data_IF_320900793906
#
_entry.id   IF_320900793906
#
_cell.length_a   1.000
_cell.length_b   1.000
_cell.length_c   1.000
_cell.angle_alpha   90.00
_cell.angle_beta   90.00
_cell.angle_gamma   90.00
#
_symmetry.space_group_name_H-M   'P 1'
#
loop_
_entity.id
_entity.type
_entity.pdbx_description
1 polymer ?
#
# COMPACT_ATOMS: atom_id res chain seq x y z
N UNK A 1 24.24 -13.82 -12.88
CA UNK A 1 24.55 -14.35 -11.87
C UNK A 1 24.38 -13.82 -10.60
N UNK A 2 23.08 -14.28 -9.59
CA UNK A 2 22.96 -13.77 -8.46
C UNK A 2 24.19 -14.50 -7.15
N UNK A 3 24.65 -13.46 -6.52
CA UNK A 3 26.40 -13.24 -5.84
C UNK A 3 25.57 -14.21 -4.44
N UNK A 4 24.25 -13.88 -3.69
CA UNK A 4 24.02 -14.27 -2.83
C UNK A 4 22.89 -14.94 -2.04
N UNK A 5 23.16 -15.97 -1.49
CA UNK A 5 22.10 -16.94 -1.53
C UNK A 5 21.62 -16.72 0.24
N UNK A 6 19.94 -16.42 0.52
CA UNK A 6 19.66 -16.16 1.60
C UNK A 6 18.68 -17.49 1.99
N UNK A 7 18.65 -17.98 3.41
CA UNK A 7 18.03 -18.71 4.34
C UNK A 7 16.32 -18.23 4.31
N UNK A 8 15.71 -18.68 3.40
CA UNK A 8 14.77 -17.83 3.96
C UNK A 8 13.89 -18.04 5.16
N UNK A 9 14.24 -19.03 5.99
CA UNK A 9 13.67 -18.90 7.23
C UNK A 9 14.52 -17.89 8.12
N UNK A 10 15.80 -17.67 8.01
CA UNK A 10 16.44 -16.96 8.61
C UNK A 10 15.76 -15.55 8.12
N UNK A 11 15.12 -15.07 7.30
CA UNK A 11 15.02 -13.79 6.59
C UNK A 11 13.37 -13.33 7.03
N UNK A 12 12.47 -14.75 6.94
CA UNK A 12 11.03 -14.43 7.58
C UNK A 12 11.12 -14.33 9.07
N UNK A 13 12.23 -15.11 10.03
CA UNK A 13 11.87 -14.80 11.25
C UNK A 13 12.66 -13.86 11.56
N UNK A 14 13.93 -12.95 11.07
CA UNK A 14 14.49 -11.51 11.28
C UNK A 14 13.56 -10.56 10.84
N UNK A 15 12.76 -10.90 9.72
CA UNK A 15 11.63 -9.43 9.54
C UNK A 15 10.29 -9.56 10.06
N UNK A 16 9.90 -10.59 11.16
CA UNK A 16 8.96 -10.84 12.07
C UNK A 16 9.35 -10.34 12.95
N UNK A 17 10.72 -10.36 13.96
CA UNK A 17 11.72 -9.89 15.26
C UNK A 17 11.68 -8.29 14.71
N UNK A 18 11.96 -7.89 13.52
CA UNK A 18 12.35 -6.66 13.65
C UNK A 18 10.46 -5.71 13.45
N UNK A 19 9.95 -6.72 13.09
CA UNK A 19 8.54 -5.90 12.42
C UNK A 19 7.98 -5.77 14.27
N UNK A 20 8.14 -6.76 14.99
CA UNK A 20 7.38 -7.24 16.61
C UNK A 20 8.35 -5.94 17.41
N UNK A 21 9.41 -6.17 17.06
CA UNK A 21 9.83 -4.33 17.69
C UNK A 21 9.35 -3.08 17.30
N UNK A 22 9.05 -3.02 15.86
CA UNK A 22 8.28 -1.86 15.33
C UNK A 22 7.44 -1.53 15.83
N UNK A 23 6.67 -2.49 16.29
CA UNK A 23 5.01 -2.58 16.45
C UNK A 23 5.15 -2.12 18.30
N UNK A 24 5.60 -3.07 18.76
CA UNK A 24 5.70 -2.65 20.19
C UNK A 24 6.19 -1.18 20.67
N UNK A 25 7.43 -0.95 19.55
CA UNK A 25 7.93 -0.01 19.85
C UNK A 25 6.56 1.61 19.45
N UNK A 26 6.15 1.56 18.51
CA UNK A 26 4.49 2.12 17.39
C UNK A 26 3.66 2.17 18.64
N UNK A 27 3.17 0.94 19.30
CA UNK A 27 2.36 1.07 20.37
C UNK A 27 2.86 2.01 22.05
N UNK A 28 3.89 1.89 22.43
CA UNK A 28 4.00 2.38 23.56
C UNK A 28 4.29 3.88 23.22
N UNK A 29 4.77 4.59 22.03
CA UNK A 29 5.07 5.49 21.72
C UNK A 29 3.42 6.22 21.56
N UNK A 30 3.11 5.93 21.05
CA UNK A 30 1.14 6.45 20.41
C UNK A 30 0.68 6.13 22.32
N UNK A 31 1.05 5.37 22.78
CA UNK A 31 0.59 5.51 24.69
C UNK A 31 -0.39 4.46 24.80
N UNK A 32 -0.62 3.57 23.47
CA UNK A 32 -1.78 1.93 23.52
C UNK A 32 -2.00 1.38 22.16
N UNK A 33 -2.80 0.49 21.50
CA UNK A 33 -3.59 0.28 21.03
C UNK A 33 -4.73 0.49 20.51
N UNK A 34 -5.43 1.67 18.98
CA UNK A 34 -5.66 2.21 18.75
C UNK A 34 -7.44 1.64 18.50
N UNK A 35 -7.43 0.51 18.26
CA UNK A 35 -8.70 -0.57 18.67
C UNK A 35 -9.00 -0.70 20.26
N UNK A 36 -8.25 -0.66 20.98
CA UNK A 36 -8.15 -0.33 22.45
C UNK A 36 -9.10 0.73 23.00
N UNK A 37 -8.17 2.05 22.52
CA UNK A 37 -8.68 3.02 23.33
C UNK A 37 -10.11 3.39 22.24
N UNK A 38 -10.59 3.41 21.31
CA UNK A 38 -11.67 3.37 20.56
C UNK A 38 -12.58 2.44 21.47
N UNK A 39 -12.28 1.40 22.06
CA UNK A 39 -13.50 0.63 22.61
C UNK A 39 -13.75 1.21 24.16
N UNK A 40 -12.46 2.30 24.34
CA UNK A 40 -12.58 2.54 25.49
C UNK A 40 -13.22 4.08 25.71
N UNK A 41 -13.73 4.44 24.45
CA UNK A 41 -14.68 5.70 23.98
C UNK A 41 -13.82 6.86 24.30
N UNK A 42 -12.40 7.28 23.76
CA UNK A 42 -11.58 8.01 23.23
C UNK A 42 -11.18 8.10 21.94
N UNK A 43 -11.99 8.83 21.65
CA UNK A 43 -11.75 9.49 20.21
C UNK A 43 -12.34 8.97 18.92
N UNK A 44 -12.60 9.72 17.88
CA UNK A 44 -12.85 9.10 16.23
C UNK A 44 -11.81 8.23 15.85
N UNK A 45 -12.03 7.17 14.99
CA UNK A 45 -11.51 5.95 14.74
C UNK A 45 -10.46 6.36 13.48
N UNK A 46 -11.27 7.46 12.92
CA UNK A 46 -10.24 7.92 12.21
C UNK A 46 -9.17 8.71 12.16
N UNK A 47 -9.23 9.97 13.37
CA UNK A 47 -8.29 10.57 13.97
C UNK A 47 -7.16 9.72 14.77
N UNK A 48 -7.34 8.80 15.50
CA UNK A 48 -6.31 8.05 15.87
C UNK A 48 -5.58 7.13 15.00
N UNK A 49 -6.16 6.52 13.83
CA UNK A 49 -6.11 6.09 13.01
C UNK A 49 -4.57 6.84 12.37
N UNK A 50 -4.95 7.90 11.59
CA UNK A 50 -3.98 8.98 11.23
C UNK A 50 -3.05 9.41 12.65
N UNK A 51 -3.20 9.85 13.29
CA UNK A 51 -2.31 9.87 14.05
C UNK A 51 -1.09 9.36 14.74
N UNK A 52 -1.62 7.56 14.63
CA UNK A 52 -0.86 6.64 14.76
C UNK A 52 0.44 6.64 14.26
N UNK A 53 0.79 6.84 12.34
CA UNK A 53 1.52 7.11 12.02
C UNK A 53 1.96 8.61 10.86
N UNK A 54 0.90 9.01 10.68
CA UNK A 54 0.99 10.61 9.79
C UNK A 54 0.92 11.51 11.07
N UNK A 55 0.16 11.17 11.93
CA UNK A 55 0.51 12.61 12.91
C UNK A 55 1.49 12.80 13.71
N UNK A 56 3.22 11.86 13.70
CA UNK A 56 4.78 11.88 13.76
C UNK A 56 5.49 13.17 13.65
N UNK A 57 5.84 13.49 14.59
CA UNK A 57 6.56 14.88 13.85
C UNK A 57 8.19 14.39 14.51
N UNK A 58 9.00 14.91 13.94
CA UNK A 58 10.62 15.34 13.82
C UNK A 58 11.15 13.62 14.02
N UNK A 59 12.33 12.96 14.55
CA UNK A 59 13.18 11.71 14.19
C UNK A 59 11.71 10.76 14.16
N UNK A 60 10.39 10.71 14.96
CA UNK A 60 9.65 9.16 14.98
C UNK A 60 8.77 9.59 13.42
N UNK A 61 8.61 9.99 12.50
CA UNK A 61 8.86 10.46 11.27
C UNK A 61 9.31 8.94 10.26
N UNK A 62 10.82 8.84 10.62
CA UNK A 62 10.96 7.32 10.51
C UNK A 62 10.09 6.03 10.69
N UNK A 63 9.37 6.40 11.58
CA UNK A 63 8.03 4.99 11.66
C UNK A 63 7.01 4.78 10.79
N UNK A 64 6.74 6.72 9.98
CA UNK A 64 6.04 5.95 8.70
C UNK A 64 6.45 5.31 7.69
N UNK A 65 7.94 5.33 7.53
CA UNK A 65 8.29 5.01 6.46
C UNK A 65 8.50 3.51 6.67
N UNK A 66 8.80 2.97 7.87
CA UNK A 66 9.18 1.48 8.50
C UNK A 66 7.59 0.62 8.33
N UNK A 67 6.86 1.31 8.65
CA UNK A 67 5.30 0.96 8.43
C UNK A 67 4.68 0.69 7.51
N UNK A 68 5.74 1.48 6.23
CA UNK A 68 5.19 1.16 4.81
C UNK A 68 6.50 0.13 4.33
N UNK A 69 7.58 0.12 4.60
CA UNK A 69 8.05 -1.20 3.81
C UNK A 69 8.08 -2.48 5.02
N UNK A 70 7.49 -2.27 5.68
CA UNK A 70 7.14 -3.50 6.22
C UNK A 70 5.54 -4.03 6.14
N UNK A 71 4.97 -3.37 5.58
CA UNK A 71 3.43 -3.40 5.15
C UNK A 71 2.99 -3.83 4.05
N UNK A 72 4.32 -3.31 3.27
CA UNK A 72 3.94 -3.58 1.26
C UNK A 72 4.89 -5.06 1.03
N UNK A 73 6.20 -4.53 1.60
CA UNK A 73 7.20 -5.43 1.02
C UNK A 73 7.10 -6.71 2.14
N UNK A 74 8.09 -6.68 3.40
CA UNK A 74 8.81 -7.34 4.21
C UNK A 74 7.85 -8.26 4.45
N UNK A 75 6.70 -8.23 5.30
CA UNK A 75 5.33 -8.70 5.91
C UNK A 75 5.17 -9.46 4.92
N UNK A 76 4.55 -9.18 3.71
CA UNK A 76 3.85 -10.01 2.46
C UNK A 76 4.88 -11.05 2.03
N UNK A 77 6.44 -10.47 1.51
CA UNK A 77 7.14 -11.52 0.76
C UNK A 77 7.48 -12.51 2.02
N UNK A 78 7.41 -12.09 3.49
CA UNK A 78 7.82 -13.14 4.70
C UNK A 78 6.25 -14.37 4.76
N UNK A 79 5.39 -13.75 4.72
CA UNK A 79 4.05 -14.69 4.66
C UNK A 79 4.40 -15.53 3.59
N UNK A 80 4.56 -15.23 2.49
CA UNK A 80 4.58 -15.81 0.89
C UNK A 80 5.59 -16.94 1.43
N UNK A 81 6.62 -16.80 1.72
CA UNK A 81 7.70 -17.14 1.38
C UNK A 81 7.91 -18.51 2.94
N UNK A 82 6.99 -17.95 4.49
CA UNK A 82 6.45 -18.91 4.75
C UNK A 82 5.65 -20.33 4.40
N UNK A 83 4.51 -19.92 3.67
CA UNK A 83 3.25 -20.60 2.82
C UNK A 83 4.89 -21.38 1.88
N UNK A 84 5.26 -20.75 1.09
CA UNK A 84 6.12 -21.44 -0.28
C UNK A 84 6.95 -23.03 0.29
N UNK A 85 7.30 -22.48 1.36
CA UNK A 85 8.39 -23.19 2.12
C UNK A 85 7.46 -24.01 3.21
N UNK A 86 6.33 -24.73 3.56
CA UNK A 86 5.83 -24.93 4.30
C UNK A 86 6.05 -24.83 5.67
N UNK A 87 6.84 -23.50 6.18
CA UNK A 87 7.29 -23.62 7.28
C UNK A 87 6.26 -23.74 8.82
N UNK A 88 6.48 -24.43 9.76
CA UNK A 88 5.99 -24.80 10.42
C UNK A 88 5.16 -23.49 11.64
N UNK A 89 5.67 -22.60 11.52
CA UNK A 89 5.25 -21.20 11.93
C UNK A 89 4.55 -20.73 11.04
N UNK A 90 4.29 -20.77 10.08
CA UNK A 90 3.89 -19.71 8.76
C UNK A 90 2.00 -19.27 9.13
N UNK A 91 1.34 -19.80 9.73
CA UNK A 91 -0.23 -20.05 10.29
C UNK A 91 -0.12 -18.66 11.30
N UNK A 92 1.47 -18.81 12.31
CA UNK A 92 1.33 -17.53 13.33
C UNK A 92 1.94 -16.37 12.70
N UNK A 93 2.52 -16.32 11.95
CA UNK A 93 3.09 -15.41 11.20
C UNK A 93 2.27 -14.60 10.62
N UNK A 94 1.41 -15.12 9.49
CA UNK A 94 0.06 -15.21 9.18
C UNK A 94 -0.99 -14.15 10.30
N UNK A 95 -1.48 -14.75 11.48
CA UNK A 95 -2.24 -14.15 12.36
C UNK A 95 -1.92 -12.89 12.80
N UNK A 96 -0.44 -13.21 13.43
CA UNK A 96 0.01 -12.05 13.98
C UNK A 96 -0.09 -10.28 13.03
N UNK A 97 0.54 -10.83 11.39
CA UNK A 97 0.48 -10.00 10.86
C UNK A 97 -1.17 -9.30 10.70
N UNK A 98 -1.84 -10.55 10.74
CA UNK A 98 -3.79 -9.69 10.64
C UNK A 98 -4.02 -9.13 12.07
N UNK A 99 -3.75 -9.46 13.32
CA UNK A 99 -3.92 -9.09 14.22
C UNK A 99 -3.35 -7.79 14.68
N UNK A 100 -2.14 -7.71 14.09
CA UNK A 100 -1.75 -6.12 14.01
C UNK A 100 -2.58 -5.19 13.19
N UNK A 101 -2.58 -5.51 11.68
CA UNK A 101 -3.51 -4.90 11.16
C UNK A 101 -4.91 -4.77 11.49
N UNK A 102 -5.74 -5.76 12.36
CA UNK A 102 -6.99 -5.13 13.30
C UNK A 102 -6.80 -4.19 13.90
N UNK A 103 -5.66 -4.11 15.23
CA UNK A 103 -5.34 -3.42 16.17
C UNK A 103 -5.00 -1.94 15.64
N UNK A 104 -4.08 -1.80 14.47
CA UNK A 104 -3.99 -0.61 13.75
C UNK A 104 -4.86 0.07 13.00
N UNK A 105 -5.88 -0.68 12.75
CA UNK A 105 -7.19 -0.01 11.98
C UNK A 105 -6.69 0.07 10.51
N UNK A 106 -5.42 -0.37 9.99
CA UNK A 106 -4.81 -0.22 9.02
C UNK A 106 -5.59 -0.87 7.57
N UNK A 107 -6.53 -0.70 6.98
CA UNK A 107 -7.31 -1.19 6.03
C UNK A 107 -6.17 -1.73 5.01
N UNK A 108 -5.11 -1.15 4.49
CA UNK A 108 -4.19 -1.37 3.27
C UNK A 108 -3.58 -3.38 3.61
N UNK A 109 -2.90 -2.79 5.43
CA UNK A 109 -2.07 -3.77 5.25
C UNK A 109 -2.85 -5.26 4.96
N UNK A 110 -3.86 -5.03 5.73
CA UNK A 110 -4.62 -6.77 5.45
C UNK A 110 -5.30 -7.04 4.13
N UNK A 111 -5.15 -5.78 2.93
CA UNK A 111 -5.05 -6.39 1.75
C UNK A 111 -3.68 -6.60 0.72
N UNK A 112 -2.63 -6.04 1.21
CA UNK A 112 -1.37 -6.31 1.14
C UNK A 112 -1.08 -7.39 1.29
N UNK A 113 -1.29 -8.30 2.79
CA UNK A 113 -1.02 -9.82 2.80
C UNK A 113 -1.83 -10.75 2.03
N UNK A 114 -3.37 -10.48 2.15
CA UNK A 114 -4.09 -11.59 1.56
C UNK A 114 -4.55 -11.47 0.00
N UNK A 115 -4.02 -10.40 -0.63
CA UNK A 115 -3.65 -10.62 -2.20
C UNK A 115 -2.66 -11.22 -2.97
N UNK A 116 -1.33 -10.83 -2.89
CA UNK A 116 -0.31 -11.77 -2.98
C UNK A 116 -0.17 -13.07 -2.60
N UNK A 117 -0.67 -13.95 -1.40
CA UNK A 117 -0.83 -14.67 -0.67
C UNK A 117 -1.78 -15.59 -1.48
N UNK A 118 -3.05 -14.60 -2.06
CA UNK A 118 -4.11 -15.39 -2.80
C UNK A 118 -3.56 -15.43 -3.91
N UNK A 119 -3.16 -14.64 -4.77
CA UNK A 119 -2.07 -14.87 -6.22
C UNK A 119 -1.16 -16.10 -6.07
N UNK A 120 -0.31 -16.23 -5.24
CA UNK A 120 0.38 -17.38 -4.82
C UNK A 120 -0.26 -18.43 -4.84
N UNK A 121 -1.35 -18.69 -4.48
CA UNK A 121 -2.42 -19.81 -3.83
C UNK A 121 -2.62 -20.16 -5.30
N UNK A 122 -3.72 -19.17 -6.16
CA UNK A 122 -3.74 -19.27 -7.54
C UNK A 122 -3.07 -20.02 -8.46
N UNK A 123 -1.59 -19.60 -8.61
CA UNK A 123 -0.51 -19.88 -9.45
C UNK A 123 -0.09 -21.07 -8.89
N UNK A 124 -0.31 -21.86 -7.73
CA UNK A 124 0.12 -23.29 -7.21
C UNK A 124 -0.74 -24.06 -7.64
N UNK A 125 -2.28 -23.76 -8.17
CA UNK A 125 -3.18 -24.77 -8.26
C UNK A 125 -3.70 -25.35 -6.96
N UNK A 126 -3.45 -24.99 -5.86
CA UNK A 126 -3.56 -25.84 -4.67
C UNK A 126 -5.33 -25.20 -3.59
N UNK A 127 -6.07 -24.31 -4.08
CA UNK A 127 -7.18 -24.19 -4.54
C UNK A 127 -8.11 -24.43 -4.91
N UNK A 128 -8.98 -25.07 -4.70
CA UNK A 128 -10.62 -25.14 -5.79
C UNK A 128 -10.81 -24.12 -5.49
N UNK A 129 -11.91 -24.30 -5.76
CA UNK A 129 -13.14 -22.52 -6.53
C UNK A 129 -13.73 -22.44 -5.32
N UNK A 130 -14.04 -23.83 -4.20
CA UNK A 130 -14.45 -23.25 -2.89
C UNK A 130 -14.33 -22.53 -1.98
N UNK A 131 -12.51 -22.85 -2.19
CA UNK A 131 -11.69 -22.29 -0.52
C UNK A 131 -11.80 -20.37 -1.70
N UNK A 132 -11.38 -20.59 -2.83
CA UNK A 132 -11.45 -18.68 -3.50
C UNK A 132 -12.49 -18.14 -2.95
N UNK A 133 -13.67 -18.77 -3.47
CA UNK A 133 -15.06 -18.43 -2.63
C UNK A 133 -15.02 -17.69 -0.96
N UNK A 134 -14.82 -18.78 -0.47
CA UNK A 134 -14.82 -18.37 1.03
C UNK A 134 -13.37 -17.26 1.12
N UNK A 135 -12.17 -17.65 0.77
CA UNK A 135 -11.78 -16.64 1.26
C UNK A 135 -11.96 -15.32 0.34
N UNK A 136 -12.41 -14.73 -0.46
CA UNK A 136 -13.30 -13.44 -0.88
C UNK A 136 -14.06 -12.86 -0.24
N UNK A 137 -15.26 -13.88 0.44
CA UNK A 137 -16.29 -13.54 0.74
C UNK A 137 -15.84 -13.18 2.89
N UNK A 138 -14.85 -13.84 3.13
CA UNK A 138 -13.92 -13.13 4.03
C UNK A 138 -12.98 -11.69 4.40
N UNK A 139 -12.88 -11.83 3.09
CA UNK A 139 -12.14 -10.42 2.37
C UNK A 139 -13.56 -9.57 2.69
N UNK A 140 -14.04 -9.58 2.04
CA UNK A 140 -15.77 -8.89 1.54
C UNK A 140 -16.31 -8.51 2.78
N UNK A 141 -16.71 -9.26 3.53
CA UNK A 141 -17.25 -9.24 4.66
C UNK A 141 -16.55 -8.00 5.69
N UNK A 142 -14.76 -8.47 6.00
CA UNK A 142 -14.04 -7.58 6.86
C UNK A 142 -14.00 -6.53 6.14
N UNK A 143 -14.11 -6.12 4.75
CA UNK A 143 -14.09 -4.70 4.22
C UNK A 143 -15.85 -4.06 4.21
N UNK A 144 -16.65 -5.10 4.24
CA UNK A 144 -17.92 -4.19 4.84
C UNK A 144 -18.22 -4.11 6.15
N UNK A 145 -17.75 -4.52 7.25
CA UNK A 145 -17.70 -4.25 8.32
C UNK A 145 -16.96 -3.07 9.06
N UNK A 146 -15.57 -2.87 7.92
CA UNK A 146 -14.86 -1.83 7.98
C UNK A 146 -15.61 -0.14 7.40
N UNK A 147 -16.44 -0.41 6.51
CA UNK A 147 -17.24 0.70 6.48
C UNK A 147 -18.05 0.60 6.81
N UNK A 148 -18.70 0.41 7.24
CA UNK A 148 -20.22 0.22 8.41
C UNK A 148 -19.34 0.72 10.21
N UNK A 149 -18.10 0.53 10.06
CA UNK A 149 -17.81 1.49 11.36
C UNK A 149 -16.89 2.45 11.59
N UNK A 150 -16.50 2.84 10.16
CA UNK A 150 -16.06 4.14 9.70
C UNK A 150 -17.29 5.30 9.27
N UNK A 151 -18.58 4.95 9.64
CA UNK A 151 -19.52 5.87 9.93
C UNK A 151 -19.81 6.66 8.45
N UNK A 152 -19.07 5.98 7.15
CA UNK A 152 -20.21 6.61 5.65
C UNK A 152 -21.41 6.16 5.28
N UNK A 153 -22.15 5.27 6.56
CA UNK A 153 -23.38 5.03 6.68
C UNK A 153 -24.36 6.02 7.14
N UNK A 154 -23.81 7.44 7.40
CA UNK A 154 -24.46 8.51 7.67
C UNK A 154 -25.45 9.28 6.51
N UNK A 155 -27.01 8.84 6.71
CA UNK A 155 -27.87 9.51 5.90
C UNK A 155 -27.70 10.13 4.55
N UNK A 156 -28.49 9.22 3.25
CA UNK A 156 -29.20 9.43 2.39
C UNK A 156 -30.04 10.75 2.19
N UNK A 157 -29.05 11.78 2.46
CA UNK A 157 -29.66 13.14 2.47
C UNK A 157 -29.00 13.90 1.07
N UNK A 158 -29.68 13.75 -0.48
CA UNK A 158 -29.43 14.33 -1.43
C UNK A 158 -27.95 15.03 -1.41
N UNK A 159 -27.24 14.17 -2.05
CA UNK A 159 -25.82 14.70 -3.08
C UNK A 159 -25.79 13.96 -3.99
N UNK A 160 -26.35 14.59 -4.96
CA UNK A 160 -26.52 14.62 -6.92
C UNK A 160 -25.51 14.50 -7.34
N UNK A 161 -24.01 13.80 -6.84
CA UNK A 161 -22.75 13.96 -8.00
C UNK A 161 -22.75 12.91 -9.01
N UNK A 162 -22.36 12.89 -9.68
CA UNK A 162 -21.47 11.93 -10.74
C UNK A 162 -21.19 10.98 -10.63
N UNK A 163 -21.16 9.42 -10.64
CA UNK A 163 -20.20 8.44 -10.47
C UNK A 163 -18.65 8.53 -10.31
N UNK A 164 -17.95 9.51 -11.21
CA UNK A 164 -16.81 9.57 -11.43
C UNK A 164 -16.44 11.26 -10.61
N UNK A 165 -17.12 11.47 -9.53
CA UNK A 165 -17.09 12.56 -8.78
C UNK A 165 -16.63 12.43 -6.91
N UNK A 166 -16.00 12.97 -6.68
CA UNK A 166 -15.51 13.17 -5.10
C UNK A 166 -16.92 13.36 -4.15
N UNK A 167 -18.04 13.90 -4.72
CA UNK A 167 -19.19 14.30 -4.19
C UNK A 167 -20.31 13.01 -4.01
N UNK A 168 -20.16 11.55 -4.97
CA UNK A 168 -20.54 10.79 -4.86
C UNK A 168 -20.71 10.32 -3.64
N UNK A 169 -22.54 9.82 -3.09
CA UNK A 169 -22.36 9.38 -1.95
C UNK A 169 -23.22 7.84 -2.35
N UNK A 170 -22.24 6.95 -2.12
CA UNK A 170 -22.68 5.38 -2.05
C UNK A 170 -23.78 4.78 -1.54
N UNK A 171 -24.30 4.09 -2.08
CA UNK A 171 -26.02 3.90 -1.19
C UNK A 171 -25.55 2.48 -0.79
N UNK A 172 -24.99 1.74 -0.76
CA UNK A 172 -24.20 0.60 0.11
C UNK A 172 -22.95 0.10 -0.42
N UNK A 173 -22.47 -0.87 0.88
CA UNK A 173 -21.14 -0.97 0.55
C UNK A 173 -20.84 -1.79 -0.40
N UNK A 174 -21.43 -2.62 -1.54
CA UNK A 174 -20.89 -3.06 -2.64
C UNK A 174 -20.52 -1.50 -3.74
N UNK A 175 -21.85 -0.70 -3.89
CA UNK A 175 -21.60 -0.03 -4.30
C UNK A 175 -20.45 1.16 -4.31
N UNK A 176 -20.26 1.52 -2.53
CA UNK A 176 -18.79 2.49 -2.05
C UNK A 176 -17.52 1.20 -2.89
N UNK A 177 -17.52 -0.13 -2.81
CA UNK A 177 -16.52 -0.40 -3.21
C UNK A 177 -16.11 -0.46 -4.86
N UNK A 178 -17.60 -0.42 -5.28
CA UNK A 178 -17.47 0.06 -7.02
C UNK A 178 -16.67 1.63 -7.45
N UNK A 179 -17.29 2.17 -6.73
CA UNK A 179 -16.83 3.70 -7.12
C UNK A 179 -15.38 3.75 -6.46
N UNK A 180 -14.75 3.13 -5.20
CA UNK A 180 -13.43 3.28 -4.42
C UNK A 180 -12.23 2.73 -5.45
N UNK A 181 -13.15 1.15 -6.36
CA UNK A 181 -11.93 0.49 -7.12
C UNK A 181 -12.14 1.55 -8.18
N UNK A 182 -13.42 1.76 -9.23
CA UNK A 182 -12.97 2.51 -10.50
C UNK A 182 -13.26 3.79 -10.88
N UNK A 183 -14.12 4.50 -10.13
CA UNK A 183 -14.13 6.03 -10.29
C UNK A 183 -13.53 6.45 -9.36
N UNK A 184 -12.64 6.19 -8.17
CA UNK A 184 -11.61 6.83 -7.25
C UNK A 184 -10.56 7.32 -8.41
N UNK A 185 -9.94 6.14 -8.97
CA UNK A 185 -8.31 6.15 -9.47
C UNK A 185 -8.72 7.21 -10.92
N UNK A 186 -9.65 7.09 -11.39
CA UNK A 186 -10.32 8.10 -12.56
C UNK A 186 -10.35 9.43 -11.94
N UNK A 187 -11.55 10.33 -11.66
CA UNK A 187 -11.93 11.18 -11.39
C UNK A 187 -10.37 11.95 -10.04
N UNK A 188 -9.80 11.13 -9.57
CA UNK A 188 -8.91 11.68 -9.10
C UNK A 188 -7.77 11.89 -9.65
N UNK A 189 -7.17 11.29 -11.23
CA UNK A 189 -6.60 11.43 -11.93
C UNK A 189 -6.66 12.83 -13.08
N UNK A 190 -8.07 13.00 -13.05
CA UNK A 190 -8.24 14.51 -14.02
C UNK A 190 -8.62 15.32 -13.07
N UNK A 191 -8.71 15.45 -11.83
CA UNK A 191 -8.77 16.55 -10.99
C UNK A 191 -7.12 16.77 -10.90
N UNK A 192 -6.93 15.99 -10.47
CA UNK A 192 -4.92 16.18 -10.60
C UNK A 192 -4.40 17.17 -11.64
N UNK A 193 -4.55 16.78 -13.12
CA UNK A 193 -4.29 17.58 -14.28
C UNK A 193 -4.80 18.75 -14.11
N UNK A 194 -6.51 19.15 -13.82
CA UNK A 194 -7.02 20.57 -13.52
C UNK A 194 -6.36 21.38 -12.47
N UNK A 195 -6.08 20.55 -11.15
CA UNK A 195 -5.51 21.33 -10.52
C UNK A 195 -4.04 21.65 -10.80
N UNK A 196 -3.22 21.18 -11.67
CA UNK A 196 -1.91 21.65 -11.88
C UNK A 196 -1.74 22.69 -13.06
N UNK A 197 -2.79 22.46 -14.18
CA UNK A 197 -2.78 23.47 -14.96
C UNK A 197 -3.93 24.70 -14.85
N UNK A 198 -4.24 24.48 -13.61
CA UNK A 198 -5.03 25.59 -12.98
C UNK A 198 -4.78 26.60 -12.09
N UNK A 199 -4.17 25.64 -10.95
CA UNK A 199 -3.30 26.51 -9.67
C UNK A 199 -2.28 26.61 -9.68
N UNK A 200 -1.20 25.86 -10.41
CA UNK A 200 -0.37 25.24 -10.57
C UNK A 200 0.68 25.68 -11.58
N UNK A 201 -0.33 26.36 -12.18
CA UNK A 201 0.00 26.83 -13.79
C UNK A 201 1.01 25.86 -14.92
N UNK A 202 0.49 25.04 -14.27
CA UNK A 202 1.05 23.79 -15.67
C UNK A 202 2.29 23.67 -16.02
N UNK A 203 3.88 24.41 -14.89
CA UNK A 203 4.70 24.25 -14.91
C UNK A 203 5.29 22.74 -14.93
N UNK A 204 5.77 21.97 -15.26
CA UNK A 204 6.46 20.53 -15.00
C UNK A 204 6.91 20.95 -12.98
N UNK A 205 7.05 19.79 -12.70
CA UNK A 205 7.47 20.24 -10.75
C UNK A 205 8.76 19.47 -10.96
N UNK A 206 9.78 19.15 -11.36
CA UNK A 206 10.85 18.55 -12.09
C UNK A 206 11.33 17.63 -10.56
N UNK A 207 10.56 16.95 -9.91
CA UNK A 207 10.60 16.14 -8.73
C UNK A 207 10.21 16.28 -7.54
N UNK A 208 9.92 17.80 -7.19
CA UNK A 208 9.22 18.48 -6.19
C UNK A 208 8.09 18.26 -5.64
N UNK A 209 7.44 17.12 -5.94
CA UNK A 209 6.27 16.13 -6.27
C UNK A 209 6.82 15.39 -4.43
N UNK A 210 8.44 15.05 -4.74
CA UNK A 210 8.86 13.87 -3.68
C UNK A 210 9.71 14.85 -2.85
N UNK A 211 9.70 13.92 -1.52
CA UNK A 211 10.62 14.19 -0.68
C UNK A 211 12.25 14.66 -1.25
N UNK A 212 12.30 12.95 -1.53
CA UNK A 212 13.84 12.78 -1.76
C UNK A 212 13.79 13.55 -2.70
N UNK A 213 13.17 13.55 -3.86
CA UNK A 213 14.01 14.24 -5.62
C UNK A 213 13.84 15.65 -4.93
N UNK A 214 12.84 16.41 -4.55
CA UNK A 214 13.59 17.86 -4.06
C UNK A 214 14.26 18.12 -2.91
N UNK A 215 14.40 17.55 -2.01
CA UNK A 215 15.80 17.64 -1.62
C UNK A 215 16.84 17.01 -2.16
N UNK A 216 17.05 16.49 -3.17
CA UNK A 216 18.45 16.19 -4.18
C UNK A 216 18.15 17.47 -4.76
N UNK A 217 17.45 17.72 -5.43
CA UNK A 217 17.64 18.90 -6.39
C UNK A 217 17.75 20.35 -5.89
N UNK A 218 17.28 20.50 -4.61
CA UNK A 218 17.41 21.73 -3.90
C UNK A 218 15.96 22.63 -4.00
N UNK A 219 14.90 21.44 -4.46
CA UNK A 219 13.67 22.48 -5.24
C UNK A 219 12.83 22.33 -3.24
N UNK A 220 12.04 23.86 -3.55
CA UNK A 220 10.64 22.73 -2.92
C UNK A 220 9.64 22.21 -2.90
N UNK A 221 9.36 21.25 -1.46
CA UNK A 221 8.35 20.40 -1.67
C UNK A 221 7.31 20.72 -2.20
N UNK A 222 6.57 20.29 -2.95
CA UNK A 222 5.13 20.77 -3.66
C UNK A 222 4.38 19.16 -2.95
N UNK A 223 3.81 19.71 -1.54
CA UNK A 223 2.60 18.16 -1.63
C UNK A 223 1.16 18.04 -2.62
N UNK A 224 1.49 17.71 -4.06
CA UNK A 224 0.29 17.44 -4.92
C UNK A 224 -1.56 17.02 -4.29
N UNK A 225 -1.02 15.87 -3.75
CA UNK A 225 -2.14 15.36 -2.88
C UNK A 225 -2.72 15.80 -2.02
N UNK A 226 -1.88 16.65 -2.14
CA UNK A 226 -2.86 17.79 -0.22
C UNK A 226 -3.85 18.78 -1.11
N UNK A 227 -2.96 19.05 -2.09
CA UNK A 227 -3.45 20.54 -2.79
C UNK A 227 -4.82 19.95 -3.72
N UNK A 228 -4.33 18.69 -4.16
CA UNK A 228 -5.66 17.67 -5.18
C UNK A 228 -6.95 17.23 -3.97
N UNK A 229 -6.85 16.92 -2.86
CA UNK A 229 -7.75 16.67 -1.59
C UNK A 229 -8.12 17.93 -1.54
N UNK A 230 -7.78 19.27 -1.34
CA UNK A 230 -8.18 20.31 -0.96
C UNK A 230 -9.29 21.02 -2.07
N UNK A 231 -9.01 20.74 -3.35
CA UNK A 231 -9.50 21.07 -4.41
C UNK A 231 -11.00 20.04 -4.51
N UNK A 232 -10.77 18.50 -3.86
CA UNK A 232 -11.74 17.84 -3.97
C UNK A 232 -12.98 18.16 -2.69
N UNK A 233 -12.63 18.29 -1.45
CA UNK A 233 -13.09 18.14 -0.63
C UNK A 233 -13.25 19.38 0.11
N UNK A 234 -12.87 21.00 -0.53
CA UNK A 234 -12.90 22.25 -0.01
C UNK A 234 -12.71 22.61 1.33
N UNK A 235 -11.81 22.31 1.52
CA UNK A 235 -10.61 22.10 2.48
C UNK A 235 -9.28 21.23 3.00
N UNK A 236 -8.16 21.99 3.13
CA UNK A 236 -7.44 21.84 3.59
C UNK A 236 -7.32 20.98 5.04
N UNK A 237 -6.47 19.37 4.58
CA UNK A 237 -6.66 18.54 5.81
C UNK A 237 -5.22 17.39 5.88
N UNK A 238 -4.26 18.81 7.02
CA UNK A 238 -2.81 17.99 7.18
C UNK A 238 -2.45 16.58 7.27
N UNK A 239 -3.92 15.74 7.35
CA UNK A 239 -3.52 14.03 7.98
C UNK A 239 -4.08 13.51 6.26
N UNK A 240 -4.75 14.10 5.68
CA UNK A 240 -5.83 13.81 4.16
C UNK A 240 -4.99 13.95 2.85
N UNK A 241 -4.49 12.83 2.10
CA UNK A 241 -4.29 12.82 0.81
C UNK A 241 -5.10 12.11 -0.15
N UNK A 242 -5.30 13.15 -1.22
CA UNK A 242 -5.99 12.09 -2.28
C UNK A 242 -5.20 11.01 -3.06
N UNK A 243 -5.87 10.35 -3.34
CA UNK A 243 -5.22 9.33 -4.24
C UNK A 243 -4.51 9.59 -5.33
N UNK A 244 -3.13 9.00 -5.43
CA UNK A 244 -2.40 9.35 -6.97
C UNK A 244 -2.29 8.10 -7.58
N UNK A 245 -1.83 8.68 -9.04
CA UNK A 245 -2.30 7.48 -10.18
C UNK A 245 -0.57 7.72 -10.59
N UNK A 246 0.50 6.24 -10.61
CA UNK A 246 1.49 6.23 -10.67
C UNK A 246 2.15 7.71 -12.33
N UNK A 247 1.22 7.65 -13.67
CA UNK A 247 1.55 7.80 -14.92
C UNK A 247 0.66 9.54 -14.45
N UNK A 248 0.15 10.02 -13.79
CA UNK A 248 0.03 11.33 -13.34
C UNK A 248 0.60 11.60 -12.62
N UNK A 249 1.39 11.26 -11.64
CA UNK A 249 2.19 11.46 -10.71
C UNK A 249 4.01 12.10 -11.36
N UNK A 250 4.35 10.93 -12.29
CA UNK A 250 5.55 11.17 -13.05
C UNK A 250 5.37 12.27 -14.43
N UNK A 251 4.31 12.37 -14.76
CA UNK A 251 3.55 13.62 -15.86
C UNK A 251 3.50 14.23 -15.39
N UNK A 252 3.39 15.56 -14.26
CA UNK A 252 3.39 16.27 -13.54
C UNK A 252 4.76 16.38 -13.13
N UNK A 253 5.62 15.53 -12.87
CA UNK A 253 7.43 16.42 -12.48
C UNK A 253 8.26 16.31 -13.78
N UNK A 254 7.68 15.28 -14.88
CA UNK A 254 8.86 15.09 -15.94
C UNK A 254 8.43 14.84 -17.36
N UNK A 255 6.66 15.61 -17.57
CA UNK A 255 6.13 15.55 -18.66
C UNK A 255 6.05 14.06 -19.08
N UNK A 256 5.97 13.73 -20.64
CA UNK A 256 5.55 12.71 -21.38
C UNK A 256 7.05 11.81 -21.26
N UNK A 257 7.83 12.70 -21.59
CA UNK A 257 9.23 11.91 -21.62
C UNK A 257 9.61 10.94 -20.29
N UNK A 258 9.11 11.52 -18.93
CA UNK A 258 9.45 11.01 -17.95
C UNK A 258 8.34 9.65 -17.67
N UNK A 259 7.23 10.10 -18.18
CA UNK A 259 6.13 8.99 -18.22
C UNK A 259 6.79 7.89 -18.97
N UNK A 260 6.70 7.93 -20.35
CA UNK A 260 7.22 7.19 -21.57
C UNK A 260 8.69 6.14 -20.63
N UNK A 261 9.55 6.54 -20.04
CA UNK A 261 10.71 6.44 -19.34
C UNK A 261 10.67 5.55 -18.19
N UNK A 262 9.51 5.87 -17.09
CA UNK A 262 9.29 5.09 -16.45
C UNK A 262 8.51 3.78 -16.54
N UNK A 263 7.29 4.30 -17.15
CA UNK A 263 6.35 3.21 -17.61
C UNK A 263 7.27 1.84 -18.45
N UNK A 264 8.28 2.76 -19.23
CA UNK A 264 9.18 1.09 -19.72
C UNK A 264 9.86 0.64 -18.54
N UNK A 265 10.71 1.25 -17.78
CA UNK A 265 11.33 0.75 -16.15
C UNK A 265 10.30 -0.44 -15.61
N UNK A 266 8.55 0.32 -15.69
CA UNK A 266 7.68 -0.73 -14.89
C UNK A 266 7.19 -1.85 -15.51
N UNK A 267 7.42 -1.81 -17.11
CA UNK A 267 7.47 -3.12 -17.66
C UNK A 267 8.49 -4.08 -17.13
N UNK A 268 10.00 -3.41 -17.74
CA UNK A 268 11.06 -4.40 -17.40
C UNK A 268 10.64 -4.90 -15.59
N UNK A 269 10.43 -4.37 -15.19
CA UNK A 269 10.67 -4.47 -14.03
C UNK A 269 9.10 -5.92 -13.63
N UNK A 270 8.40 -5.37 -14.19
CA UNK A 270 7.11 -6.40 -14.23
C UNK A 270 7.55 -7.73 -14.88
N UNK A 271 8.48 -7.82 -16.28
CA UNK A 271 9.11 -8.91 -16.91
C UNK A 271 9.72 -9.64 -16.01
N UNK A 272 10.47 -9.11 -15.11
CA UNK A 272 11.54 -9.62 -14.45
C UNK A 272 11.67 -10.07 -13.07
N UNK A 273 10.07 -9.41 -12.79
CA UNK A 273 9.43 -10.44 -11.46
C UNK A 273 8.50 -11.50 -12.12
N UNK A 274 7.65 -11.54 -13.80
CA UNK A 274 7.30 -12.55 -14.46
C UNK A 274 8.52 -13.94 -14.99
N UNK A 275 9.33 -13.44 -15.26
CA UNK A 275 10.52 -14.60 -15.55
C UNK A 275 11.25 -14.80 -14.23
N UNK A 276 11.31 -14.27 -13.13
CA UNK A 276 11.35 -14.92 -11.89
C UNK A 276 10.38 -16.29 -11.17
N UNK A 277 11.97 -17.59 -10.95
CA UNK A 277 11.04 -18.55 -10.49
C UNK A 277 10.98 -19.10 -9.66
N UNK A 278 11.11 -17.49 -8.75
CA UNK A 278 10.57 -17.41 -7.01
C UNK A 278 9.27 -16.82 -7.45
N UNK A 279 7.92 -18.34 -6.88
CA UNK A 279 6.42 -17.65 -7.11
C UNK A 279 6.39 -16.71 -5.99
N UNK A 280 7.21 -16.53 -4.89
CA UNK A 280 6.77 -15.44 -3.70
C UNK A 280 6.84 -14.38 -4.27
N UNK A 281 8.33 -13.82 -5.67
CA UNK A 281 8.64 -12.72 -5.75
C UNK A 281 7.47 -12.61 -7.27
N UNK A 282 7.17 -13.09 -7.62
CA UNK A 282 6.39 -13.78 -8.78
C UNK A 282 4.43 -12.65 -8.13
N UNK A 283 4.65 -13.27 -7.59
CA UNK A 283 3.18 -13.01 -6.49
C UNK A 283 3.07 -11.76 -6.09
N UNK A 284 4.15 -11.05 -5.16
CA UNK A 284 4.65 -9.44 -5.17
C UNK A 284 4.30 -8.85 -6.31
N UNK A 285 4.49 -9.50 -7.51
CA UNK A 285 4.01 -8.41 -8.41
C UNK A 285 2.60 -7.74 -8.63
N UNK A 286 1.48 -8.78 -7.99
CA UNK A 286 0.30 -8.26 -8.18
C UNK A 286 -0.07 -7.36 -7.20
N UNK A 287 1.08 -7.30 -5.99
CA UNK A 287 0.90 -6.15 -5.26
C UNK A 287 1.32 -4.87 -5.52
N UNK A 288 2.60 -4.95 -6.48
CA UNK A 288 3.11 -3.98 -7.16
C UNK A 288 1.99 -3.09 -8.09
N UNK A 289 1.26 -3.80 -8.57
CA UNK A 289 0.29 -3.41 -9.85
C UNK A 289 -0.48 -2.42 -9.21
N UNK A 290 -1.12 -3.05 -8.09
CA UNK A 290 -2.28 -2.63 -7.71
C UNK A 290 -1.92 -1.43 -6.93
N UNK A 291 -0.36 -1.31 -6.51
CA UNK A 291 0.26 -0.29 -5.57
C UNK A 291 0.41 0.87 -6.91
N UNK A 292 0.90 1.04 -7.86
CA UNK A 292 1.22 1.09 -9.09
C UNK A 292 -0.30 1.89 -9.76
N UNK A 293 -1.25 1.40 -9.57
CA UNK A 293 -2.69 2.08 -10.13
C UNK A 293 -3.21 2.93 -9.30
N UNK A 294 -2.72 2.86 -7.33
CA UNK A 294 -3.41 3.48 -6.56
C UNK A 294 -2.10 4.74 -5.82
N UNK A 295 -0.94 4.78 -6.20
CA UNK A 295 0.09 5.56 -5.40
C UNK A 295 1.31 6.26 -6.39
N UNK A 296 1.81 7.21 -6.20
CA UNK A 296 3.35 7.35 -7.38
C UNK A 296 4.21 6.64 -7.10
N UNK A 297 5.18 6.24 -8.28
CA UNK A 297 6.07 5.43 -8.42
C UNK A 297 7.25 6.12 -7.41
N UNK A 298 7.92 6.71 -7.07
CA UNK A 298 8.72 7.15 -6.47
C UNK A 298 8.26 6.69 -4.85
N UNK A 299 7.44 6.88 -4.83
CA UNK A 299 6.69 6.57 -3.25
C UNK A 299 6.22 5.16 -3.30
N UNK A 300 6.61 4.29 -3.72
CA UNK A 300 6.25 3.01 -4.26
C UNK A 300 7.39 2.29 -4.14
N UNK A 301 8.60 2.74 -4.92
CA UNK A 301 9.69 1.87 -4.85
C UNK A 301 10.60 2.59 -3.69
N UNK A 302 10.69 3.66 -3.45
CA UNK A 302 11.43 3.91 -2.06
C UNK A 302 10.78 3.68 -0.64
N UNK A 303 9.71 4.11 -0.48
CA UNK A 303 8.73 4.28 0.68
C UNK A 303 8.14 3.34 0.89
N UNK A 304 7.39 2.51 0.10
CA UNK A 304 7.10 1.62 0.53
C UNK A 304 7.99 -0.84 -0.07
N UNK A 305 8.83 0.38 -0.06
CA UNK A 305 10.59 -0.62 -0.08
C UNK A 305 10.97 -1.64 -1.19
N UNK A 306 9.99 -1.15 -2.47
CA UNK A 306 10.08 -1.86 -3.70
C UNK A 306 11.02 -1.80 -4.01
N UNK A 307 12.39 -0.94 -3.84
CA UNK A 307 13.46 -1.29 -3.94
C UNK A 307 14.27 -2.56 -3.70
N UNK A 308 14.07 -3.08 -2.67
CA UNK A 308 14.35 -4.35 -2.08
C UNK A 308 14.18 -5.46 -3.11
N UNK A 309 12.56 -5.44 -3.77
CA UNK A 309 12.10 -6.70 -4.98
C UNK A 309 12.92 -6.00 -6.29
N UNK A 310 13.93 -5.40 -6.42
CA UNK A 310 14.95 -4.76 -7.60
C UNK A 310 16.12 -5.19 -7.27
N UNK A 311 16.60 -5.17 -5.82
CA UNK A 311 17.69 -5.86 -5.49
C UNK A 311 17.50 -7.40 -5.42
N UNK A 312 16.49 -7.52 -5.05
CA UNK A 312 16.51 -9.03 -4.89
C UNK A 312 16.41 -10.21 -5.79
N UNK A 313 16.16 -9.41 -7.11
CA UNK A 313 16.19 -9.62 -8.32
C UNK A 313 17.28 -10.13 -9.20
N UNK A 314 17.86 -9.37 -8.67
CA UNK A 314 19.40 -8.78 -9.12
C UNK A 314 20.88 -9.49 -8.64
N UNK A 315 20.40 -9.79 -7.31
CA UNK A 315 21.25 -9.83 -6.46
C UNK A 315 21.29 -10.80 -5.75
N UNK A 316 19.62 -11.73 -5.34
CA UNK A 316 19.36 -12.42 -4.05
C UNK A 316 18.71 -13.47 -4.59
N UNK A 317 19.33 -14.76 -3.68
CA UNK A 317 18.39 -15.71 -4.54
C UNK A 317 17.96 -16.66 -2.98
N UNK A 318 16.58 -17.40 -2.76
CA UNK A 318 16.42 -18.10 -1.57
C UNK A 318 17.10 -19.57 -2.04
N UNK A 319 17.20 -19.91 -0.92
CA UNK A 319 18.09 -21.55 -0.22
C UNK A 319 17.42 -22.31 0.70
N UNK A 320 16.64 -23.25 0.15
CA UNK A 320 16.36 -24.11 1.49
C UNK A 320 16.37 -25.15 1.63
N UNK A 321 17.04 -25.95 2.66
CA UNK A 321 17.42 -27.08 3.04
C UNK A 321 18.42 -27.86 1.68
N UNK A 322 19.31 -27.30 1.32
CA UNK A 322 20.29 -28.00 0.58
C UNK A 322 19.29 -27.52 -1.03
N UNK A 323 18.21 -27.91 -1.16
CA UNK A 323 17.63 -28.08 -2.32
C UNK A 323 17.67 -26.33 -2.79
N UNK A 324 18.22 -25.83 -4.51
CA UNK A 324 17.97 -24.54 -4.86
C UNK A 324 16.48 -25.06 -5.47
N UNK A 325 15.65 -24.23 -5.29
CA UNK A 325 14.58 -23.61 -6.30
C UNK A 325 15.14 -23.40 -7.61
N UNK A 326 14.83 -24.48 -8.30
CA UNK A 326 15.03 -24.31 -9.92
C UNK A 326 13.74 -23.58 -10.65
#
# INVERSE_FOLDING_TARGET
MPHVILNPRVFVDLSFTFFLMFAMYSFYTFGGVPLINIFLGDADPNLLRGQLFKGRQGIEIVLLYLSAIFSYVFIPLSVLLAFHYKMKMRYLFLAFALFFSIGTLQKALLLNILFPLFAYLLLKRKVGVKFFLIMFVILFSYFIFMIQSTGHAGSAIDSGGDFFSSTYVPSSALDYFFWRFFAVPIYTSVDTIYVFQNWMGGNHLLGSSSSLLSSLLGQERVDVEKIVFEYQFGGYNPLANANTYFAIGIFLDFSWVGLVVTSFFIGIFFQSMAQSKDLSIYSIGYLFAWQAANGSVIGIMLSSGFIYIVIHLFFLRYKFEGRYVT
#
